data_IF_959574615193
#
_entry.id   IF_959574615193
#
_cell.length_a   1.000
_cell.length_b   1.000
_cell.length_c   1.000
_cell.angle_alpha   90.00
_cell.angle_beta   90.00
_cell.angle_gamma   90.00
#
_symmetry.space_group_name_H-M   'P 1'
#
loop_
_entity.id
_entity.type
_entity.pdbx_description
1 polymer ?
#
# COMPACT_ATOMS: atom_id res chain seq x y z
N UNK A 1 -7.56 6.13 32.27
CA UNK A 1 -6.42 5.13 31.79
C UNK A 1 -7.23 4.74 29.97
N UNK A 2 -6.68 5.18 29.12
CA UNK A 2 -6.78 5.18 27.46
C UNK A 2 -6.52 3.25 27.21
N UNK A 3 -7.37 2.62 26.77
CA UNK A 3 -7.17 1.45 26.33
C UNK A 3 -6.43 1.61 24.86
N UNK A 4 -5.03 1.90 25.07
CA UNK A 4 -4.43 1.68 23.52
C UNK A 4 -4.91 0.04 22.88
N UNK A 5 -5.27 0.60 21.84
CA UNK A 5 -5.90 -0.51 20.93
C UNK A 5 -4.68 -1.42 20.82
N UNK A 6 -4.31 -2.38 21.17
CA UNK A 6 -2.67 -2.78 20.67
C UNK A 6 -2.61 -3.15 19.76
N UNK A 7 -1.88 -2.95 18.18
CA UNK A 7 -2.16 -3.41 17.08
C UNK A 7 -1.79 -4.73 16.60
N UNK A 8 -1.44 -5.39 17.94
CA UNK A 8 -0.34 -6.45 18.05
C UNK A 8 -1.60 -7.80 17.68
N UNK A 9 -2.80 -7.62 18.27
CA UNK A 9 -3.79 -8.43 18.05
C UNK A 9 -4.74 -8.84 16.76
N UNK A 10 -5.02 -7.84 15.91
CA UNK A 10 -5.11 -8.05 14.58
C UNK A 10 -5.51 -8.83 13.85
N UNK A 11 -6.45 -8.91 13.09
CA UNK A 11 -6.59 -10.40 12.24
C UNK A 11 -5.99 -10.61 11.00
N UNK A 12 -5.00 -10.71 10.45
CA UNK A 12 -4.40 -10.63 9.09
C UNK A 12 -5.00 -12.06 8.34
N UNK A 13 -5.17 -11.46 7.10
CA UNK A 13 -5.09 -11.82 5.63
C UNK A 13 -4.18 -12.74 5.48
N UNK A 14 -4.39 -13.86 4.69
CA UNK A 14 -3.08 -14.75 3.99
C UNK A 14 -1.68 -13.68 3.40
N UNK A 15 -2.04 -12.76 3.18
CA UNK A 15 -1.17 -11.61 2.35
C UNK A 15 -0.51 -10.96 3.01
N UNK A 16 -0.60 -11.07 4.63
CA UNK A 16 0.04 -10.68 5.57
C UNK A 16 -0.05 -9.45 6.03
N UNK A 17 -1.68 -8.72 5.59
CA UNK A 17 -2.31 -7.58 5.77
C UNK A 17 -3.31 -7.48 7.13
N UNK A 18 -3.37 -6.41 7.35
CA UNK A 18 -5.01 -6.61 8.63
C UNK A 18 -5.84 -6.34 8.07
N UNK A 19 -6.90 -6.98 8.03
CA UNK A 19 -8.05 -7.38 7.60
C UNK A 19 -9.07 -5.57 7.83
N UNK A 20 -9.87 -5.24 7.29
CA UNK A 20 -10.81 -4.00 7.41
C UNK A 20 -11.20 -4.08 9.02
N UNK A 21 -10.70 -3.00 10.15
CA UNK A 21 -11.39 -2.63 11.25
C UNK A 21 -12.44 -2.98 11.50
N UNK A 22 -13.76 -2.22 10.56
CA UNK A 22 -14.92 -2.13 10.69
C UNK A 22 -15.59 -4.00 11.15
N UNK A 23 -15.01 -4.57 10.02
CA UNK A 23 -15.43 -6.36 10.13
C UNK A 23 -14.21 -7.37 11.70
N UNK A 24 -13.45 -6.19 11.68
CA UNK A 24 -12.59 -6.95 12.76
C UNK A 24 -13.02 -6.27 13.96
N UNK A 25 -13.24 -5.33 14.24
CA UNK A 25 -13.44 -4.44 15.75
C UNK A 25 -14.48 -4.52 16.12
N UNK A 26 -15.06 -4.37 17.73
CA UNK A 26 -16.48 -4.19 18.06
C UNK A 26 -16.77 -3.11 17.66
N UNK A 27 -18.46 -3.23 18.36
CA UNK A 27 -18.78 -1.22 18.03
C UNK A 27 -18.15 -0.29 19.12
N UNK A 28 -17.39 -0.47 19.67
CA UNK A 28 -16.49 0.03 21.36
C UNK A 28 -15.60 0.76 20.76
N UNK A 29 -14.52 -0.21 20.46
CA UNK A 29 -13.13 -0.01 20.08
C UNK A 29 -13.34 0.54 18.18
N UNK A 30 -14.44 -0.13 17.28
CA UNK A 30 -14.54 1.31 16.49
C UNK A 30 -14.77 2.39 16.50
N UNK A 31 -15.66 2.92 17.58
CA UNK A 31 -15.92 4.24 18.06
C UNK A 31 -14.55 4.46 18.39
N UNK A 32 -13.76 4.12 19.18
CA UNK A 32 -12.71 4.46 19.73
C UNK A 32 -11.51 5.03 18.68
N UNK A 33 -11.65 4.13 17.51
CA UNK A 33 -10.64 4.15 16.54
C UNK A 33 -10.62 5.10 15.88
N UNK A 34 -12.12 5.41 15.54
CA UNK A 34 -12.72 6.60 14.73
C UNK A 34 -12.13 7.98 15.45
N UNK A 35 -12.67 8.03 16.84
CA UNK A 35 -12.35 9.42 17.52
C UNK A 35 -11.01 9.48 17.94
N UNK A 36 -9.93 8.30 17.93
CA UNK A 36 -8.25 8.43 17.35
C UNK A 36 -8.49 9.29 15.74
N UNK A 37 -8.70 8.70 14.48
CA UNK A 37 -8.93 9.39 13.76
C UNK A 37 -8.58 11.06 13.75
N UNK A 38 -10.21 10.78 14.01
CA UNK A 38 -10.86 12.52 13.93
C UNK A 38 -9.88 13.71 14.34
N UNK A 39 -8.75 12.99 15.85
CA UNK A 39 -7.82 13.44 16.81
C UNK A 39 -6.60 13.84 15.53
N UNK A 40 -6.45 13.18 15.13
CA UNK A 40 -5.21 13.04 13.89
C UNK A 40 -5.56 14.04 12.51
N UNK A 41 -6.45 13.95 12.11
CA UNK A 41 -7.17 15.16 11.32
C UNK A 41 -7.11 16.20 11.81
N UNK A 42 -8.09 16.57 12.96
CA UNK A 42 -7.74 18.20 14.02
C UNK A 42 -6.49 18.37 13.77
N UNK A 43 -5.01 17.24 13.81
CA UNK A 43 -3.94 17.80 14.05
C UNK A 43 -3.33 17.87 12.72
N UNK A 44 -3.56 17.54 11.55
CA UNK A 44 -3.21 17.81 10.28
C UNK A 44 -4.16 18.93 9.78
N UNK A 45 -4.95 19.67 10.47
CA UNK A 45 -5.66 20.43 9.67
C UNK A 45 -4.88 21.99 10.64
N UNK A 46 -4.05 21.69 12.16
CA UNK A 46 -3.21 22.78 12.31
C UNK A 46 -1.89 22.87 11.55
N UNK A 47 -1.52 21.77 11.31
CA UNK A 47 -0.09 21.50 10.60
C UNK A 47 -0.17 22.21 9.65
N UNK A 48 -1.40 22.29 8.80
CA UNK A 48 -1.28 22.84 7.22
C UNK A 48 -2.00 23.92 6.86
N UNK A 49 -1.84 24.43 7.96
CA UNK A 49 -2.88 25.59 8.09
C UNK A 49 -3.96 25.94 7.50
N UNK A 50 -4.90 25.20 7.58
CA UNK A 50 -6.03 25.41 6.41
C UNK A 50 -7.10 25.94 6.78
N UNK A 51 -7.10 27.15 5.79
CA UNK A 51 -7.79 28.20 6.30
C UNK A 51 -9.49 27.66 5.93
N UNK A 52 -9.96 28.50 7.34
CA UNK A 52 -11.18 28.38 7.53
C UNK A 52 -11.65 27.09 9.05
N UNK A 53 -10.82 25.93 8.57
CA UNK A 53 -10.85 24.69 9.72
C UNK A 53 -11.57 25.36 10.90
N UNK A 54 -10.64 26.33 11.83
CA UNK A 54 -10.88 27.05 13.20
C UNK A 54 -12.38 27.47 13.20
N UNK A 55 -12.58 28.32 12.35
CA UNK A 55 -14.17 29.18 11.49
C UNK A 55 -15.12 27.83 11.46
N UNK A 56 -14.97 26.97 11.06
CA UNK A 56 -15.85 26.07 10.92
C UNK A 56 -15.80 25.26 12.15
N UNK A 57 -15.32 25.08 12.78
CA UNK A 57 -15.46 24.44 14.31
C UNK A 57 -16.55 24.58 14.80
N UNK A 58 -17.22 22.82 15.22
CA UNK A 58 -18.26 22.55 16.24
C UNK A 58 -19.60 23.09 14.62
N UNK A 59 -19.50 23.24 13.18
CA UNK A 59 -20.35 23.62 12.64
C UNK A 59 -21.14 21.94 11.54
N UNK A 60 -22.01 21.89 11.19
CA UNK A 60 -22.39 20.84 10.68
C UNK A 60 -21.47 20.28 9.31
N UNK A 61 -21.18 21.43 8.48
CA UNK A 61 -19.95 21.64 7.46
C UNK A 61 -18.57 20.61 7.95
N UNK A 62 -18.60 20.88 9.12
CA UNK A 62 -16.96 20.43 9.89
C UNK A 62 -17.30 19.39 10.18
N UNK A 63 -18.37 18.27 10.68
CA UNK A 63 -19.00 17.53 11.47
C UNK A 63 -18.64 16.49 10.14
N UNK A 64 -19.28 17.22 9.18
CA UNK A 64 -19.72 16.12 7.86
C UNK A 64 -18.39 15.88 6.96
N UNK A 65 -17.27 16.80 7.06
CA UNK A 65 -16.28 16.31 6.42
C UNK A 65 -15.51 16.04 7.04
N UNK A 66 -15.26 15.57 8.94
CA UNK A 66 -14.83 14.82 9.64
C UNK A 66 -15.11 13.28 9.73
N UNK A 67 -16.56 12.90 8.96
CA UNK A 67 -17.48 11.95 8.96
C UNK A 67 -16.92 11.40 7.79
N UNK A 68 -16.94 11.99 7.11
CA UNK A 68 -16.40 11.90 5.08
C UNK A 68 -14.80 11.00 5.24
N UNK A 69 -14.16 11.45 6.09
CA UNK A 69 -12.77 10.85 6.46
C UNK A 69 -12.67 9.66 7.59
N UNK A 70 -13.84 9.69 8.20
CA UNK A 70 -13.44 9.12 8.98
C UNK A 70 -14.28 7.22 7.93
N UNK A 71 -15.07 7.39 7.51
CA UNK A 71 -16.00 6.89 6.82
C UNK A 71 -14.93 5.87 5.76
N UNK A 72 -14.21 7.17 5.20
CA UNK A 72 -13.11 6.24 4.10
C UNK A 72 -11.74 5.94 4.90
N UNK A 73 -11.25 6.01 6.11
CA UNK A 73 -10.55 5.57 6.16
C UNK A 73 -10.27 4.41 7.66
N UNK A 74 -11.50 4.64 8.30
CA UNK A 74 -11.62 3.76 9.22
C UNK A 74 -11.28 2.24 9.18
N UNK A 75 -11.59 1.79 7.84
CA UNK A 75 -10.90 0.00 7.75
C UNK A 75 -9.39 0.02 7.99
N UNK A 76 -8.56 1.09 7.96
CA UNK A 76 -6.96 0.94 8.17
C UNK A 76 -6.87 1.60 9.32
N UNK A 77 -5.52 0.50 9.83
CA UNK A 77 -4.76 0.68 11.16
C UNK A 77 -4.61 2.56 11.16
N UNK A 78 -4.55 2.66 12.44
CA UNK A 78 -3.92 4.09 12.56
C UNK A 78 -2.58 4.40 12.36
N UNK A 79 -1.65 3.24 12.32
CA UNK A 79 -0.35 3.96 11.93
C UNK A 79 -0.51 3.86 10.73
N UNK A 80 -0.61 2.83 9.70
CA UNK A 80 -0.42 3.03 8.37
C UNK A 80 -1.27 4.48 7.99
N UNK A 81 -2.83 5.11 8.38
CA UNK A 81 -2.76 6.51 8.26
C UNK A 81 -1.81 7.51 8.62
N UNK A 82 -1.03 7.00 9.83
CA UNK A 82 -0.29 8.45 9.73
C UNK A 82 0.90 8.38 9.06
N UNK A 83 1.02 7.05 8.85
CA UNK A 83 2.35 6.73 7.91
C UNK A 83 2.17 7.73 6.31
N UNK A 84 0.73 7.33 5.81
CA UNK A 84 0.22 7.82 4.57
C UNK A 84 0.04 9.86 4.86
N UNK A 85 -0.29 9.80 5.82
CA UNK A 85 -0.21 11.24 5.83
C UNK A 85 0.87 12.02 6.16
N UNK A 86 1.93 11.24 7.05
CA UNK A 86 3.49 12.05 7.04
C UNK A 86 4.14 11.87 5.47
N UNK A 87 3.43 11.10 4.27
CA UNK A 87 3.74 10.91 3.13
C UNK A 87 3.20 11.68 1.88
N UNK A 88 1.99 11.77 1.94
CA UNK A 88 1.20 13.40 1.85
C UNK A 88 1.50 14.78 1.92
N UNK A 89 2.12 14.91 3.37
CA UNK A 89 2.46 16.42 3.64
C UNK A 89 4.26 16.17 2.65
N UNK A 90 4.88 15.45 3.22
CA UNK A 90 5.97 15.72 2.52
C UNK A 90 6.19 15.55 0.73
N UNK A 91 4.73 15.60 0.27
CA UNK A 91 4.87 15.64 -1.11
C UNK A 91 4.03 16.55 -1.51
N UNK A 92 3.58 18.06 -0.74
CA UNK A 92 2.45 18.31 -0.87
C UNK A 92 2.88 19.77 -0.36
N UNK A 93 4.18 19.77 0.52
CA UNK A 93 4.63 20.90 1.39
C UNK A 93 3.39 22.40 1.81
N UNK A 94 2.90 21.62 2.86
CA UNK A 94 1.96 22.84 3.96
C UNK A 94 0.40 22.73 3.57
N UNK A 95 0.21 21.38 2.06
CA UNK A 95 -1.53 21.98 1.49
C UNK A 95 -1.65 20.74 2.62
N UNK A 96 -3.24 20.74 3.19
CA UNK A 96 -3.81 19.76 3.40
C UNK A 96 -4.40 18.72 2.44
N UNK A 97 -3.54 17.34 2.43
CA UNK A 97 -4.33 16.47 1.41
C UNK A 97 -5.65 16.25 1.25
N UNK A 98 -6.40 15.85 0.61
CA UNK A 98 -7.83 15.08 0.65
C UNK A 98 -7.81 13.59 1.23
N UNK A 99 -8.93 13.12 1.52
CA UNK A 99 -9.47 11.61 1.76
C UNK A 99 -8.69 10.67 1.30
N UNK A 100 -8.55 10.73 -0.55
CA UNK A 100 -8.43 9.96 -1.80
C UNK A 100 -6.69 10.18 -1.31
N UNK A 101 -6.40 11.08 -1.23
CA UNK A 101 -4.62 11.40 -1.51
C UNK A 101 -4.44 10.40 -0.61
N UNK A 102 -4.75 10.64 1.02
CA UNK A 102 -4.68 9.30 1.99
C UNK A 102 -4.67 8.21 1.80
N UNK A 103 -5.57 8.10 1.26
CA UNK A 103 -6.36 6.40 1.02
C UNK A 103 -5.18 5.79 -0.10
N UNK A 104 -5.09 6.54 -1.22
CA UNK A 104 -3.74 6.42 -1.85
C UNK A 104 -2.24 5.67 -1.19
N UNK A 105 -1.98 6.59 -0.83
CA UNK A 105 -0.10 6.81 0.05
C UNK A 105 -0.67 5.10 1.10
N UNK A 106 -1.95 4.69 1.81
CA UNK A 106 -1.91 3.89 2.22
C UNK A 106 -2.48 2.51 1.71
N UNK A 107 -2.78 2.71 -0.03
CA UNK A 107 -2.57 1.47 -0.39
C UNK A 107 -1.17 1.53 -0.96
N UNK A 108 -0.55 2.39 -1.11
CA UNK A 108 0.92 1.79 -1.49
C UNK A 108 1.74 1.58 -0.20
N UNK A 109 1.46 1.77 0.59
CA UNK A 109 2.24 1.43 2.13
C UNK A 109 1.83 -0.20 1.97
N UNK A 110 0.31 -0.33 2.09
CA UNK A 110 0.05 -1.79 2.40
C UNK A 110 0.68 -2.50 0.89
N UNK A 111 0.56 -2.00 -0.18
CA UNK A 111 0.87 -2.84 -1.16
C UNK A 111 2.47 -3.16 -0.87
N UNK A 112 3.65 -2.32 -0.41
CA UNK A 112 4.79 -2.57 -0.05
C UNK A 112 5.02 -4.08 1.06
N UNK A 113 4.24 -3.60 2.09
CA UNK A 113 3.97 -5.10 3.03
C UNK A 113 3.14 -6.15 2.31
N UNK A 114 3.19 -6.35 1.42
CA UNK A 114 2.20 -7.04 1.39
C UNK A 114 3.31 -8.42 0.47
N UNK A 115 2.83 -9.56 1.91
CA UNK A 115 3.20 -10.60 1.30
C UNK A 115 2.93 -11.62 -0.12
N UNK A 116 3.79 -11.36 -1.04
CA UNK A 116 3.70 -12.16 -1.92
C UNK A 116 3.82 -13.36 -2.41
N UNK A 117 3.41 -14.25 -2.01
CA UNK A 117 3.40 -16.05 -2.55
C UNK A 117 4.34 -16.41 -3.55
N UNK A 118 5.66 -17.01 -3.30
CA UNK A 118 6.66 -17.09 -4.51
C UNK A 118 5.70 -18.34 -5.15
N UNK A 119 4.87 -17.76 -6.27
CA UNK A 119 4.52 -18.82 -7.70
C UNK A 119 5.39 -18.79 -8.14
N UNK A 120 6.36 -20.21 -8.32
CA UNK A 120 7.52 -20.51 -9.66
C UNK A 120 6.36 -20.13 -10.68
N UNK A 121 7.36 -19.75 -11.65
CA UNK A 121 6.73 -19.35 -12.95
C UNK A 121 6.28 -21.17 -13.69
N UNK A 122 5.02 -20.94 -14.18
CA UNK A 122 4.36 -21.57 -14.60
C UNK A 122 4.44 -22.46 -15.89
N UNK A 123 5.65 -22.12 -15.93
CA UNK A 123 6.23 -22.92 -17.28
C UNK A 123 7.88 -22.49 -16.89
N UNK A 124 8.30 -23.55 -15.93
CA UNK A 124 9.34 -23.79 -16.49
C UNK A 124 9.96 -25.08 -17.12
N UNK A 125 10.11 -24.60 -18.54
CA UNK A 125 10.09 -25.55 -19.67
C UNK A 125 11.18 -26.58 -19.26
N UNK A 126 11.61 -27.28 -18.90
CA UNK A 126 12.87 -27.72 -18.78
C UNK A 126 13.87 -27.81 -19.89
N UNK A 127 14.95 -27.42 -19.25
CA UNK A 127 16.09 -27.45 -20.82
C UNK A 127 15.90 -27.71 -21.72
N UNK A 128 16.30 -27.34 -22.88
CA UNK A 128 15.93 -27.94 -24.05
C UNK A 128 17.05 -29.40 -24.35
N UNK A 129 16.46 -30.55 -24.41
CA UNK A 129 17.04 -31.52 -24.43
C UNK A 129 18.02 -31.45 -25.55
N UNK A 130 19.60 -31.69 -25.58
CA UNK A 130 20.60 -31.92 -26.78
C UNK A 130 20.31 -32.07 -28.07
N UNK A 131 19.11 -32.94 -28.18
CA UNK A 131 18.27 -33.23 -29.29
C UNK A 131 17.35 -32.29 -30.14
N UNK A 132 16.52 -31.09 -29.20
CA UNK A 132 16.05 -30.52 -29.65
C UNK A 132 16.80 -29.40 -29.60
N UNK A 133 17.84 -28.88 -29.30
CA UNK A 133 19.06 -28.06 -29.47
C UNK A 133 19.95 -27.87 -30.85
N UNK A 134 20.05 -29.29 -31.01
CA UNK A 134 20.26 -30.09 -32.32
C UNK A 134 19.19 -29.45 -33.60
N UNK A 135 18.21 -29.94 -32.93
CA UNK A 135 16.91 -29.41 -34.15
C UNK A 135 16.70 -28.08 -34.77
N UNK A 136 17.07 -27.51 -33.26
CA UNK A 136 16.39 -26.46 -33.72
C UNK A 136 18.21 -25.46 -34.63
N UNK A 137 19.18 -25.46 -33.97
CA UNK A 137 20.10 -25.36 -34.54
C UNK A 137 20.43 -25.90 -36.48
N UNK A 138 19.86 -26.58 -36.67
CA UNK A 138 19.36 -27.21 -38.08
C UNK A 138 18.64 -26.70 -39.18
N UNK A 139 17.43 -26.15 -37.83
CA UNK A 139 16.39 -25.01 -38.73
C UNK A 139 16.59 -23.90 -38.71
N UNK A 140 17.74 -23.48 -38.09
CA UNK A 140 18.24 -22.11 -38.23
C UNK A 140 19.13 -21.68 -39.33
N UNK A 141 20.15 -22.62 -39.41
CA UNK A 141 20.83 -23.38 -40.32
C UNK A 141 20.49 -23.22 -41.91
N UNK A 142 19.44 -23.70 -41.99
CA UNK A 142 18.51 -24.02 -43.19
C UNK A 142 17.82 -22.56 -43.17
N UNK A 143 17.52 -21.57 -42.51
CA UNK A 143 16.97 -20.25 -42.50
C UNK A 143 17.94 -19.16 -42.66
N UNK A 144 19.33 -19.63 -43.11
CA UNK A 144 20.44 -19.07 -43.15
C UNK A 144 21.12 -18.16 -41.94
N UNK A 145 20.66 -18.22 -40.49
CA UNK A 145 21.10 -18.13 -39.68
C UNK A 145 22.15 -18.51 -38.90
N UNK A 146 23.52 -18.07 -39.18
CA UNK A 146 24.41 -18.25 -38.71
C UNK A 146 24.64 -18.43 -37.15
N UNK A 147 24.60 -19.35 -36.09
CA UNK A 147 24.81 -18.63 -34.79
C UNK A 147 26.54 -17.67 -34.21
N UNK A 148 26.37 -16.61 -33.80
CA UNK A 148 27.48 -16.13 -33.52
C UNK A 148 28.13 -16.36 -32.21
N UNK A 149 28.76 -16.60 -32.60
CA UNK A 149 30.01 -17.07 -31.02
C UNK A 149 30.18 -16.02 -30.49
N UNK A 150 29.46 -15.88 -29.21
CA UNK A 150 30.06 -15.24 -28.36
C UNK A 150 31.40 -15.32 -27.57
N UNK A 151 32.23 -14.74 -28.10
CA UNK A 151 33.83 -14.86 -27.34
C UNK A 151 33.78 -14.73 -25.87
N UNK A 152 33.44 -15.96 -25.48
CA UNK A 152 33.96 -15.40 -23.79
C UNK A 152 34.67 -14.26 -23.35
N UNK A 153 34.55 -13.37 -22.65
CA UNK A 153 35.70 -13.06 -22.05
C UNK A 153 36.69 -13.43 -20.81
N UNK A 154 37.73 -14.01 -21.27
CA UNK A 154 38.50 -14.65 -20.11
C UNK A 154 39.61 -13.75 -19.86
N UNK A 155 38.91 -13.39 -18.95
CA UNK A 155 40.16 -11.97 -17.89
C UNK A 155 40.99 -12.94 -17.41
N UNK A 156 42.15 -13.57 -17.59
CA UNK A 156 43.34 -13.30 -16.69
C UNK A 156 43.61 -12.70 -15.97
#
# INVERSE_FOLDING_TARGET
MGNEITMQGLPKAANGLTLPLRTSLDSQALKAHRAMLAMELEVLAMKTDRFGWERERGSPIQDRLITDWMDTLQDYPLDEIKGAIAACLDARQGKMPNERDVLFQVHKIRAAKMIRPYSPPENVNPPPTEEEKARMNALLASAGFAPKRMKGNTND
#
